data_IF_037772751935
#
_entry.id   IF_037772751935
#
_cell.length_a   1.000
_cell.length_b   1.000
_cell.length_c   1.000
_cell.angle_alpha   90.00
_cell.angle_beta   90.00
_cell.angle_gamma   90.00
#
_symmetry.space_group_name_H-M   'P 1'
#
loop_
_entity.id
_entity.type
_entity.pdbx_description
1 polymer ?
#
# COMPACT_ATOMS: atom_id res chain seq x y z
N UNK A 1 -3.65 -20.40 17.45
CA UNK A 1 -2.50 -21.54 17.20
C UNK A 1 -0.64 -20.52 17.17
N UNK A 2 -0.89 -19.63 16.66
CA UNK A 2 -0.09 -18.72 16.56
C UNK A 2 0.89 -18.45 17.89
N UNK A 3 -0.03 -17.14 18.50
CA UNK A 3 0.46 -16.80 20.04
C UNK A 3 1.12 -17.95 21.06
N UNK A 4 0.00 -19.35 21.01
CA UNK A 4 0.89 -19.60 21.59
C UNK A 4 2.25 -20.89 21.69
N UNK A 5 2.78 -20.26 20.20
CA UNK A 5 3.92 -20.69 20.09
C UNK A 5 5.21 -19.90 20.43
N UNK A 6 4.85 -18.55 20.34
CA UNK A 6 5.89 -17.47 20.62
C UNK A 6 5.99 -17.42 22.76
N UNK A 7 5.14 -17.60 23.26
CA UNK A 7 4.62 -17.60 24.40
C UNK A 7 5.86 -18.58 25.00
N UNK A 8 5.41 -20.43 24.52
CA UNK A 8 5.99 -21.24 24.73
C UNK A 8 7.67 -21.23 24.61
N UNK A 9 8.08 -20.80 23.25
CA UNK A 9 9.56 -20.41 23.03
C UNK A 9 10.04 -19.39 24.35
N UNK A 10 9.59 -18.23 24.70
CA UNK A 10 10.61 -17.69 25.84
C UNK A 10 9.97 -18.23 27.26
N UNK A 11 9.29 -19.23 27.43
CA UNK A 11 9.36 -19.49 28.62
C UNK A 11 10.30 -21.14 29.07
N UNK A 12 10.62 -21.45 27.77
CA UNK A 12 11.52 -22.45 27.16
C UNK A 12 13.20 -21.82 27.77
N UNK A 13 13.44 -20.84 26.88
CA UNK A 13 14.59 -19.36 27.38
C UNK A 13 15.12 -19.68 28.61
N UNK A 14 13.89 -19.07 29.01
CA UNK A 14 13.71 -18.43 30.96
C UNK A 14 14.20 -19.80 31.78
N UNK A 15 13.24 -21.11 31.72
CA UNK A 15 13.30 -21.78 31.96
C UNK A 15 14.93 -22.17 32.31
N UNK A 16 15.27 -22.37 31.11
CA UNK A 16 17.17 -22.96 30.71
C UNK A 16 17.89 -22.72 31.28
N UNK A 17 17.54 -20.47 31.42
CA UNK A 17 18.61 -19.68 31.93
C UNK A 17 18.30 -20.08 33.08
N UNK A 18 17.86 -20.22 34.19
CA UNK A 18 17.30 -20.29 35.54
C UNK A 18 18.32 -21.80 35.78
N UNK A 19 17.63 -22.92 35.16
CA UNK A 19 18.21 -24.33 35.15
C UNK A 19 19.71 -24.23 35.31
N UNK A 20 20.35 -23.10 34.30
CA UNK A 20 21.96 -23.01 33.90
C UNK A 20 22.62 -22.57 35.59
N UNK A 21 22.18 -21.37 35.88
CA UNK A 21 22.19 -20.36 36.91
C UNK A 21 22.16 -21.54 38.13
N UNK A 22 21.25 -22.07 38.21
CA UNK A 22 21.38 -22.81 39.33
C UNK A 22 22.39 -24.28 39.56
N UNK A 23 22.48 -24.49 38.56
CA UNK A 23 23.62 -25.52 37.95
C UNK A 23 25.19 -24.74 38.52
N UNK A 24 25.38 -23.75 37.98
CA UNK A 24 26.56 -23.29 38.31
C UNK A 24 26.43 -22.58 39.96
N UNK A 25 25.53 -22.50 40.25
CA UNK A 25 25.43 -21.81 41.67
C UNK A 25 26.01 -23.24 42.77
N UNK A 26 25.12 -24.43 42.10
CA UNK A 26 25.63 -25.70 43.07
C UNK A 26 26.89 -26.14 42.48
N UNK A 27 26.98 -25.72 41.34
CA UNK A 27 29.41 -25.84 41.11
C UNK A 27 29.74 -25.06 42.31
N UNK A 28 29.70 -24.01 42.28
CA UNK A 28 30.47 -23.01 43.16
C UNK A 28 30.43 -23.61 44.64
N UNK A 29 28.95 -24.27 45.29
CA UNK A 29 28.81 -24.44 46.53
C UNK A 29 29.31 -26.18 47.04
N UNK A 30 29.47 -26.37 45.98
CA UNK A 30 30.57 -28.10 45.88
C UNK A 30 31.89 -27.70 45.61
N UNK A 31 32.35 -26.28 45.97
CA UNK A 31 34.02 -26.64 45.72
C UNK A 31 34.55 -26.59 44.32
N UNK A 32 33.49 -26.43 43.43
CA UNK A 32 34.11 -26.64 42.15
C UNK A 32 34.42 -25.29 41.04
N UNK A 33 35.22 -24.86 41.35
CA UNK A 33 34.83 -22.79 41.11
C UNK A 33 35.54 -23.40 39.59
N UNK A 34 36.60 -23.92 39.28
CA UNK A 34 36.93 -23.57 37.61
C UNK A 34 35.97 -24.22 36.88
N UNK A 35 35.14 -25.76 37.20
CA UNK A 35 33.89 -25.89 36.36
C UNK A 35 32.88 -24.81 36.21
N UNK A 36 32.48 -24.43 37.14
CA UNK A 36 31.27 -23.03 37.56
C UNK A 36 31.47 -22.10 36.77
N UNK A 37 32.79 -21.59 36.69
CA UNK A 37 33.33 -20.31 35.69
C UNK A 37 32.86 -20.77 33.84
N UNK A 38 33.49 -22.09 33.61
CA UNK A 38 33.39 -22.93 32.49
C UNK A 38 31.78 -22.75 32.00
N UNK A 39 30.70 -23.20 32.86
CA UNK A 39 29.55 -23.38 32.44
C UNK A 39 29.02 -22.05 32.82
N UNK A 40 28.85 -21.40 33.29
CA UNK A 40 28.78 -19.96 33.49
C UNK A 40 29.00 -18.67 32.09
N UNK A 41 29.82 -19.14 31.70
CA UNK A 41 30.69 -18.56 30.66
C UNK A 41 29.55 -19.06 28.97
N UNK A 42 29.55 -20.43 29.45
CA UNK A 42 29.07 -21.35 28.12
C UNK A 42 27.49 -20.93 28.05
N UNK A 43 27.31 -20.56 29.48
CA UNK A 43 25.57 -20.30 29.56
C UNK A 43 25.47 -18.77 29.16
N UNK A 44 26.30 -17.88 29.13
CA UNK A 44 25.97 -16.69 29.20
C UNK A 44 25.96 -16.65 27.37
N UNK A 45 26.85 -17.54 26.89
CA UNK A 45 27.28 -17.08 25.40
C UNK A 45 25.90 -17.95 24.61
N UNK A 46 25.69 -18.95 25.24
CA UNK A 46 24.20 -19.52 24.53
C UNK A 46 23.19 -18.87 24.80
N UNK A 47 23.28 -17.79 25.76
CA UNK A 47 21.72 -17.28 26.05
C UNK A 47 21.78 -15.79 24.82
N UNK A 48 22.82 -15.57 24.90
CA UNK A 48 23.26 -14.58 24.28
C UNK A 48 22.49 -14.63 22.76
N UNK A 49 23.36 -16.31 22.01
CA UNK A 49 23.19 -16.64 20.64
C UNK A 49 21.25 -16.50 20.19
N UNK A 50 20.90 -17.08 20.93
CA UNK A 50 19.28 -17.57 21.58
C UNK A 50 18.80 -16.24 21.58
N UNK A 51 19.04 -15.08 22.43
CA UNK A 51 18.53 -13.39 22.29
C UNK A 51 18.72 -13.05 20.87
N UNK A 52 20.08 -12.92 20.13
CA UNK A 52 20.00 -12.02 19.33
C UNK A 52 19.64 -13.15 18.08
N UNK A 53 19.21 -14.61 17.67
CA UNK A 53 18.38 -15.00 16.95
C UNK A 53 17.11 -14.81 17.46
N UNK A 54 16.49 -14.81 18.18
CA UNK A 54 15.33 -14.12 18.76
C UNK A 54 14.89 -12.99 18.36
N UNK A 55 15.88 -11.71 18.43
CA UNK A 55 15.49 -10.33 17.68
C UNK A 55 15.36 -10.34 16.70
N UNK A 56 16.50 -10.68 15.95
CA UNK A 56 16.34 -11.23 14.24
C UNK A 56 15.62 -11.59 13.52
N UNK A 57 14.74 -12.56 14.40
CA UNK A 57 13.30 -13.22 13.99
C UNK A 57 12.35 -12.21 13.95
N UNK A 58 12.11 -11.77 15.69
CA UNK A 58 11.45 -10.80 15.73
C UNK A 58 11.39 -9.65 14.44
N UNK A 59 12.41 -9.18 14.05
CA UNK A 59 13.07 -7.98 13.07
C UNK A 59 12.18 -8.14 12.00
N UNK A 60 12.72 -9.64 11.54
CA UNK A 60 12.23 -10.07 9.89
C UNK A 60 10.62 -10.18 9.67
N UNK A 61 9.79 -10.40 10.79
CA UNK A 61 8.62 -10.78 11.28
C UNK A 61 8.23 -9.20 10.97
N UNK A 62 8.26 -7.90 11.39
CA UNK A 62 7.92 -7.01 11.49
C UNK A 62 7.96 -6.18 10.56
N UNK A 63 8.90 -6.08 9.78
CA UNK A 63 9.22 -6.29 8.32
C UNK A 63 8.80 -6.74 7.31
N UNK A 64 8.27 -7.90 7.36
CA UNK A 64 7.33 -8.90 6.45
C UNK A 64 5.60 -8.81 6.96
N UNK A 65 5.11 -8.14 8.01
CA UNK A 65 4.13 -6.97 8.80
C UNK A 65 3.89 -5.87 7.25
N UNK A 66 5.03 -5.36 8.01
CA UNK A 66 4.90 -3.76 6.83
C UNK A 66 4.44 -3.59 5.45
N UNK A 67 5.80 -4.75 4.92
CA UNK A 67 5.91 -4.95 3.31
C UNK A 67 4.06 -5.35 2.67
N UNK A 68 4.12 -6.42 3.69
CA UNK A 68 2.28 -7.10 3.20
C UNK A 68 1.44 -6.33 3.35
N UNK A 69 1.22 -5.25 4.18
CA UNK A 69 0.27 -4.21 4.47
C UNK A 69 0.62 -3.47 3.58
N UNK A 70 1.92 -2.89 3.24
CA UNK A 70 1.75 -1.98 1.51
C UNK A 70 1.86 -2.86 0.36
N UNK A 71 1.90 -3.94 0.15
CA UNK A 71 1.58 -4.75 -0.70
C UNK A 71 -0.15 -5.08 -0.58
N UNK A 72 -0.70 -4.62 -0.15
CA UNK A 72 -2.08 -4.93 0.11
C UNK A 72 -3.22 -3.34 0.15
N UNK A 73 -2.32 -2.64 0.62
CA UNK A 73 -2.59 -1.27 -0.04
C UNK A 73 -2.72 -1.02 -1.19
N UNK A 74 -1.47 -1.85 -2.11
CA UNK A 74 -1.85 -1.65 -3.95
C UNK A 74 -2.66 -2.31 -3.95
N UNK A 75 -2.91 -3.60 -3.53
CA UNK A 75 -4.14 -4.53 -3.92
C UNK A 75 -5.56 -3.36 -3.90
N UNK A 76 -5.59 -2.84 -2.77
CA UNK A 76 -6.94 -1.99 -2.56
C UNK A 76 -7.14 -1.43 -2.90
N UNK A 77 -6.66 -0.50 -3.96
CA UNK A 77 -6.61 0.87 -4.93
C UNK A 77 -6.14 0.64 -6.20
N UNK A 78 -7.00 1.84 -7.05
CA UNK A 78 -6.65 1.29 -8.20
C UNK A 78 -5.28 2.59 -8.52
N UNK A 79 -4.37 2.01 -9.41
CA UNK A 79 -3.47 2.77 -9.94
C UNK A 79 -3.46 4.25 -10.90
N UNK A 80 -4.48 4.10 -11.42
CA UNK A 80 -4.87 5.22 -12.08
C UNK A 80 -6.11 6.27 -11.39
N UNK A 81 -6.91 5.70 -10.64
CA UNK A 81 -8.07 6.89 -10.36
C UNK A 81 -6.99 7.17 -8.34
N UNK A 82 -6.84 5.97 -7.70
CA UNK A 82 -6.72 5.93 -6.26
C UNK A 82 -7.88 5.66 -5.91
N UNK A 83 -8.66 5.20 -6.11
CA UNK A 83 -9.86 4.73 -6.08
C UNK A 83 -10.00 3.03 -5.31
N UNK A 84 -10.42 2.71 -3.77
CA UNK A 84 -10.88 2.10 -3.71
C UNK A 84 -11.15 0.67 -4.78
N UNK A 85 -10.80 -0.30 -5.58
CA UNK A 85 -11.05 -1.49 -6.11
C UNK A 85 -12.56 -2.19 -5.70
N UNK A 86 -13.41 -2.71 -6.68
CA UNK A 86 -14.22 -3.36 -6.67
C UNK A 86 -14.44 -4.45 -4.99
N UNK A 87 -13.34 -4.78 -4.81
CA UNK A 87 -13.41 -5.72 -3.99
C UNK A 87 -13.69 -5.36 -2.83
N UNK A 88 -13.09 -3.84 -2.19
CA UNK A 88 -13.25 -3.16 -1.05
C UNK A 88 -14.52 -2.47 -1.23
N UNK A 89 -15.15 -1.83 -2.14
CA UNK A 89 -17.14 -1.50 -2.62
C UNK A 89 -17.62 -2.90 -2.17
N UNK A 90 -17.43 -4.13 -2.26
CA UNK A 90 -18.00 -5.13 -2.28
C UNK A 90 -18.39 -5.51 -0.68
N UNK A 91 -16.92 -5.37 -0.18
CA UNK A 91 -17.10 -5.59 1.39
C UNK A 91 -17.47 -4.24 2.19
N UNK A 92 -17.49 -3.62 1.81
CA UNK A 92 -17.99 -2.07 2.68
C UNK A 92 -19.81 -2.48 2.25
N UNK A 93 -20.40 -2.73 0.82
CA UNK A 93 -21.77 -3.23 0.76
C UNK A 93 -22.26 -4.43 1.78
N UNK A 94 -21.62 -4.96 1.98
CA UNK A 94 -21.64 -6.37 2.90
C UNK A 94 -22.12 -5.80 4.31
N UNK A 95 -20.44 -5.29 4.74
CA UNK A 95 -20.80 -4.41 6.43
C UNK A 95 -22.36 -3.27 6.21
N UNK A 96 -22.77 -2.93 5.27
CA UNK A 96 -23.77 -1.96 5.15
C UNK A 96 -25.71 -2.75 5.74
N UNK A 97 -25.22 -3.77 5.35
CA UNK A 97 -26.43 -4.72 5.71
C UNK A 97 -27.54 -4.51 6.53
N UNK A 98 -28.69 -4.21 6.29
CA UNK A 98 -29.76 -4.00 7.59
C UNK A 98 -29.58 -2.54 7.35
N UNK A 99 -29.16 -1.36 7.07
CA UNK A 99 -29.30 -0.52 6.64
C UNK A 99 -29.95 0.36 5.67
N UNK A 100 -29.83 1.50 5.58
CA UNK A 100 -30.30 2.83 4.69
C UNK A 100 -29.38 2.87 3.71
N UNK A 101 -29.52 2.56 2.57
CA UNK A 101 -28.06 2.52 1.54
C UNK A 101 -28.87 2.86 -0.26
N UNK A 102 -28.08 4.28 -0.33
CA UNK A 102 -28.00 4.43 -1.99
C UNK A 102 -27.10 3.82 -2.39
N UNK A 103 -27.20 3.66 -3.57
CA UNK A 103 -25.98 3.22 -4.41
C UNK A 103 -26.37 4.31 -6.10
N UNK A 104 -25.42 4.60 -6.62
CA UNK A 104 -25.29 5.33 -7.45
C UNK A 104 -23.83 4.50 -8.47
N UNK A 105 -24.49 3.90 -9.16
CA UNK A 105 -23.43 3.46 -10.50
C UNK A 105 -23.08 4.05 -11.60
N UNK A 106 -21.75 4.82 -11.70
CA UNK A 106 -21.54 5.40 -13.04
C UNK A 106 -20.43 4.70 -13.92
N UNK A 107 -21.10 4.76 -15.41
CA UNK A 107 -20.25 4.03 -16.55
C UNK A 107 -19.61 5.65 -17.57
N UNK A 108 -18.59 5.66 -17.75
CA UNK A 108 -18.29 6.49 -18.58
C UNK A 108 -18.72 6.47 -20.42
N UNK A 109 -19.44 7.25 -21.28
CA UNK A 109 -20.43 7.01 -22.25
C UNK A 109 -19.11 7.11 -23.03
N UNK A 110 -18.60 6.24 -24.01
CA UNK A 110 -17.50 6.45 -25.25
C UNK A 110 -16.26 6.42 -24.91
N UNK A 111 -15.66 6.02 -24.00
CA UNK A 111 -14.27 5.58 -23.24
C UNK A 111 -13.19 5.06 -24.48
N UNK A 112 -13.38 4.77 -25.26
CA UNK A 112 -13.23 3.81 -25.98
C UNK A 112 -12.70 5.18 -27.59
N UNK A 113 -13.57 6.31 -27.46
CA UNK A 113 -13.27 7.25 -28.73
C UNK A 113 -12.53 8.54 -27.88
N UNK A 114 -12.47 8.42 -26.35
CA UNK A 114 -11.72 8.87 -25.80
C UNK A 114 -10.33 8.75 -25.71
N UNK A 115 -10.18 7.25 -25.73
CA UNK A 115 -8.72 6.51 -25.83
C UNK A 115 -7.90 7.13 -27.29
N UNK A 116 -9.07 6.19 -28.31
CA UNK A 116 -8.65 6.67 -29.80
C UNK A 116 -7.96 8.04 -30.13
N UNK A 117 -8.80 9.08 -29.50
CA UNK A 117 -8.42 10.16 -29.87
C UNK A 117 -7.19 10.93 -28.94
N UNK A 118 -7.21 10.45 -27.56
CA UNK A 118 -5.92 11.12 -26.89
C UNK A 118 -4.66 10.04 -26.04
N UNK A 119 -5.02 8.89 -27.07
CA UNK A 119 -4.43 7.79 -26.65
C UNK A 119 -4.61 7.22 -24.78
N UNK A 120 -4.06 5.96 -24.15
CA UNK A 120 -4.17 5.86 -22.95
C UNK A 120 -4.12 6.46 -21.89
N UNK A 121 -2.90 7.49 -22.25
CA UNK A 121 -2.66 8.40 -21.29
C UNK A 121 -3.95 9.12 -20.87
N UNK A 122 -4.72 9.94 -22.06
CA UNK A 122 -5.49 11.05 -22.18
C UNK A 122 -6.50 10.60 -21.46
N UNK A 123 -7.27 8.95 -21.82
CA UNK A 123 -8.02 8.12 -20.81
C UNK A 123 -7.56 8.26 -19.41
N UNK A 124 -6.51 7.43 -19.51
CA UNK A 124 -5.90 7.90 -17.81
C UNK A 124 -6.48 9.26 -16.97
N UNK A 125 -6.13 10.14 -17.40
CA UNK A 125 -6.23 11.46 -17.09
C UNK A 125 -7.82 11.70 -17.27
N UNK A 126 -8.52 10.99 -17.92
CA UNK A 126 -10.39 11.50 -18.16
C UNK A 126 -10.61 10.68 -16.90
N UNK A 127 -10.06 9.19 -16.95
CA UNK A 127 -10.49 8.46 -15.44
C UNK A 127 -9.87 9.25 -14.20
N UNK A 128 -9.03 9.47 -14.14
CA UNK A 128 -8.24 10.42 -13.00
C UNK A 128 -9.39 11.75 -12.65
N UNK A 129 -9.70 11.99 -13.62
CA UNK A 129 -10.53 13.51 -13.18
C UNK A 129 -11.91 13.01 -12.75
N UNK A 130 -12.19 12.32 -13.61
CA UNK A 130 -14.20 11.41 -12.97
C UNK A 130 -13.85 11.30 -11.46
N UNK A 131 -12.82 10.32 -11.07
CA UNK A 131 -12.72 9.92 -9.81
C UNK A 131 -12.22 10.82 -8.58
N UNK A 132 -11.75 11.96 -9.44
CA UNK A 132 -11.81 12.99 -8.70
C UNK A 132 -12.78 14.16 -7.82
N UNK A 133 -13.63 14.03 -9.45
CA UNK A 133 -15.09 14.84 -9.12
C UNK A 133 -16.04 13.67 -7.95
N UNK A 134 -16.04 12.73 -8.05
CA UNK A 134 -16.79 11.62 -7.79
C UNK A 134 -16.68 11.79 -6.30
N UNK A 135 -15.63 11.42 -5.80
CA UNK A 135 -15.20 12.09 -4.15
C UNK A 135 -15.66 13.66 -3.89
N UNK A 136 -15.41 14.24 -4.28
CA UNK A 136 -15.68 15.66 -4.30
C UNK A 136 -17.27 15.83 -4.01
N UNK A 137 -18.05 14.68 -4.86
CA UNK A 137 -19.80 15.05 -4.48
C UNK A 137 -19.64 13.60 -3.24
N UNK A 138 -18.77 13.08 -2.68
CA UNK A 138 -19.08 12.44 -1.85
C UNK A 138 -19.38 13.33 -0.46
N UNK A 139 -20.34 12.80 0.29
CA UNK A 139 -20.08 13.20 1.93
C UNK A 139 -18.99 11.86 2.47
N UNK A 140 -18.97 12.70 3.66
CA UNK A 140 -17.74 12.48 5.36
C UNK A 140 -18.73 10.82 5.21
N UNK A 141 -18.04 9.60 4.97
CA UNK A 141 -18.42 8.42 5.26
C UNK A 141 -19.03 7.63 4.31
N UNK A 142 -19.13 8.44 3.32
CA UNK A 142 -19.83 7.84 1.58
C UNK A 142 -18.11 6.66 1.45
N UNK A 143 -18.60 6.14 0.08
CA UNK A 143 -17.54 5.51 -0.52
C UNK A 143 -17.52 5.47 -1.59
N UNK A 144 -16.34 5.87 -2.36
CA UNK A 144 -16.57 5.96 -4.11
C UNK A 144 -15.19 5.24 -4.24
N UNK A 145 -15.27 3.75 -5.38
CA UNK A 145 -14.56 3.05 -5.77
C UNK A 145 -14.72 2.75 -7.32
N UNK A 146 -13.79 2.24 -7.74
CA UNK A 146 -13.69 2.28 -9.02
C UNK A 146 -14.25 0.23 -9.14
N UNK A 147 -14.79 -0.34 -9.99
CA UNK A 147 -15.29 -1.11 -10.11
C UNK A 147 -14.67 -2.13 -11.51
N UNK A 148 -14.45 -0.99 -12.26
CA UNK A 148 -13.80 -1.81 -13.79
C UNK A 148 -13.32 -0.73 -14.58
N UNK A 149 -12.99 -1.03 -15.90
CA UNK A 149 -12.36 0.04 -16.56
C UNK A 149 -13.05 1.63 -16.83
N UNK A 150 -14.14 1.50 -16.66
CA UNK A 150 -15.19 2.72 -17.18
C UNK A 150 -16.14 2.69 -15.60
N UNK A 151 -16.33 2.02 -14.95
CA UNK A 151 -17.33 1.90 -14.13
C UNK A 151 -16.73 2.43 -12.23
N UNK A 152 -17.63 3.37 -12.31
CA UNK A 152 -17.68 3.47 -10.62
C UNK A 152 -18.39 3.32 -10.03
N UNK A 153 -18.80 3.69 -8.49
CA UNK A 153 -19.61 3.30 -7.50
C UNK A 153 -19.83 4.38 -6.75
N UNK A 154 -20.75 5.23 -5.86
CA UNK A 154 -20.77 6.07 -4.61
C UNK A 154 -21.82 5.18 -4.23
N UNK A 155 -21.37 4.53 -2.90
CA UNK A 155 -22.01 3.99 -1.74
C UNK A 155 -22.22 5.35 -0.77
N UNK A 156 -23.90 5.79 -0.53
CA UNK A 156 -23.94 6.87 0.52
C UNK A 156 -25.65 6.24 1.31
N UNK A 157 -25.98 7.18 2.20
CA UNK A 157 -26.73 7.12 2.97
C UNK A 157 -27.49 8.13 2.70
N UNK A 158 -27.37 9.24 1.94
CA UNK A 158 -28.08 10.34 1.37
C UNK A 158 -29.21 9.48 0.59
N UNK A 159 -30.42 10.80 0.31
CA UNK A 159 -31.76 10.60 -0.24
C UNK A 159 -31.21 10.72 -1.61
N UNK A 160 -31.70 9.74 -2.82
CA UNK A 160 -31.50 10.08 -4.08
C UNK A 160 -31.44 11.43 -5.18
N UNK A 161 -32.28 12.28 -4.74
CA UNK A 161 -32.24 13.45 -5.12
C UNK A 161 -30.84 14.77 -5.20
N UNK A 162 -30.54 13.96 -3.40
CA UNK A 162 -28.74 14.85 -3.30
C UNK A 162 -27.91 14.32 -3.69
N UNK A 163 -28.16 12.71 -4.12
CA UNK A 163 -26.55 12.27 -5.33
C UNK A 163 -26.88 12.80 -6.21
N UNK A 164 -27.84 12.73 -6.87
CA UNK A 164 -28.30 13.50 -8.41
C UNK A 164 -27.50 15.06 -8.90
N UNK A 165 -28.02 15.77 -7.52
CA UNK A 165 -27.73 16.87 -7.33
C UNK A 165 -26.29 17.22 -7.37
N UNK A 166 -25.81 16.53 -6.37
CA UNK A 166 -24.60 16.47 -6.33
C UNK A 166 -23.36 15.97 -7.23
N UNK A 167 -23.50 15.23 -7.75
CA UNK A 167 -22.83 14.60 -9.01
C UNK A 167 -23.39 15.38 -10.13
N UNK A 168 -24.52 15.92 -10.50
CA UNK A 168 -24.71 16.65 -11.91
C UNK A 168 -23.53 17.75 -11.58
N UNK A 169 -23.42 18.82 -10.80
CA UNK A 169 -23.41 19.66 -10.24
C UNK A 169 -21.63 19.39 -10.41
N UNK A 170 -20.65 18.23 -9.99
CA UNK A 170 -19.56 17.46 -9.96
C UNK A 170 -19.12 17.74 -11.34
N UNK A 171 -20.12 16.85 -12.32
CA UNK A 171 -19.36 16.01 -13.63
C UNK A 171 -19.97 17.16 -14.80
N UNK A 172 -20.42 18.17 -14.39
CA UNK A 172 -20.86 19.18 -15.21
C UNK A 172 -19.79 19.64 -16.03
N UNK A 173 -18.20 20.37 -15.62
CA UNK A 173 -17.44 20.62 -16.15
C UNK A 173 -16.49 20.06 -16.91
N UNK A 174 -16.14 20.60 -18.35
CA UNK A 174 -15.64 19.33 -19.03
C UNK A 174 -14.08 19.20 -18.66
N UNK A 175 -13.34 17.62 -18.95
CA UNK A 175 -11.85 17.73 -18.57
C UNK A 175 -10.89 18.41 -19.96
N UNK A 176 -9.98 18.81 -19.34
CA UNK A 176 -8.97 19.71 -19.98
C UNK A 176 -7.61 18.51 -20.44
N UNK A 177 -7.63 18.02 -21.71
CA UNK A 177 -6.65 16.40 -21.86
C UNK A 177 -5.97 17.24 -23.29
N UNK A 178 -4.91 17.39 -22.44
CA UNK A 178 -3.76 18.42 -23.82
C UNK A 178 -3.76 19.37 -24.37
N UNK A 179 -4.64 20.36 -23.56
CA UNK A 179 -4.81 21.39 -23.89
C UNK A 179 -6.97 21.54 -25.18
N UNK A 180 -7.14 20.37 -24.93
CA UNK A 180 -8.50 20.47 -25.28
C UNK A 180 -9.74 19.93 -24.48
N UNK A 181 -10.48 20.70 -24.43
CA UNK A 181 -11.72 20.43 -23.45
C UNK A 181 -12.56 19.50 -23.67
N UNK A 182 -12.78 18.30 -23.26
CA UNK A 182 -13.71 17.29 -23.64
C UNK A 182 -14.60 16.94 -22.55
N UNK A 183 -15.97 16.83 -23.18
CA UNK A 183 -17.50 16.99 -22.13
C UNK A 183 -17.19 15.50 -21.34
N UNK A 184 -17.12 15.55 -19.94
CA UNK A 184 -17.65 14.08 -19.32
C UNK A 184 -19.00 13.57 -19.36
N UNK A 185 -19.12 13.13 -20.29
CA UNK A 185 -20.23 12.24 -20.58
C UNK A 185 -20.37 10.81 -19.69
N UNK A 186 -21.15 10.72 -19.43
CA UNK A 186 -21.57 9.43 -18.28
C UNK A 186 -23.45 9.30 -18.13
N UNK A 187 -23.18 7.83 -17.94
CA UNK A 187 -24.32 7.32 -17.45
C UNK A 187 -24.47 7.09 -15.91
N UNK A 188 -25.39 7.56 -15.19
CA UNK A 188 -25.59 7.08 -13.96
C UNK A 188 -26.85 6.79 -13.73
N UNK A 189 -27.11 5.46 -12.81
CA UNK A 189 -28.46 4.94 -12.17
C UNK A 189 -28.08 5.10 -10.51
N UNK A 190 -29.23 5.32 -9.70
CA UNK A 190 -28.80 5.65 -8.74
C UNK A 190 -30.69 5.16 -8.18
N UNK A 191 -30.15 4.12 -7.15
CA UNK A 191 -30.94 3.07 -6.29
C UNK A 191 -31.15 3.13 -4.78
N UNK A 192 -32.15 3.67 -4.12
CA UNK A 192 -31.91 3.84 -2.65
C UNK A 192 -32.70 2.42 -2.25
N UNK A 193 -32.38 1.79 -1.32
CA UNK A 193 -32.59 0.60 -0.57
C UNK A 193 -32.54 0.62 0.82
N UNK A 194 -33.84 0.97 1.57
CA UNK A 194 -34.18 1.55 3.23
C UNK A 194 -33.74 0.04 3.96
N UNK A 195 -33.05 -0.35 4.63
CA UNK A 195 -33.34 -0.88 5.65
C UNK A 195 -32.62 -2.62 5.01
N UNK A 196 -32.29 -2.67 3.53
CA UNK A 196 -32.43 -3.28 3.15
C UNK A 196 -30.85 -4.17 2.57
N UNK A 197 -31.33 -5.16 1.44
CA UNK A 197 -30.13 -5.73 0.83
C UNK A 197 -28.90 -4.98 0.20
N UNK A 198 -27.75 -4.58 0.38
CA UNK A 198 -26.30 -3.57 -0.81
C UNK A 198 -26.29 -4.24 -1.99
N UNK A 199 -26.84 -5.30 -1.99
CA UNK A 199 -26.43 -6.35 -3.76
C UNK A 199 -28.17 -5.81 -4.03
N UNK A 200 -29.22 -5.74 -3.86
CA UNK A 200 -30.20 -5.31 -4.05
C UNK A 200 -29.98 -3.74 -4.73
N UNK A 201 -29.71 -2.95 -3.79
CA UNK A 201 -29.22 -1.98 -4.30
C UNK A 201 -28.50 -1.36 -5.61
N UNK A 202 -27.56 -1.87 -5.37
CA UNK A 202 -26.53 -2.57 -6.70
C UNK A 202 -27.06 -2.52 -8.29
N UNK A 203 -27.91 -3.95 -7.94
CA UNK A 203 -28.72 -4.69 -9.31
C UNK A 203 -29.69 -2.93 -9.34
N UNK A 204 -30.89 -2.80 -8.66
CA UNK A 204 -31.13 -1.77 -9.07
C UNK A 204 -30.52 -0.55 -9.56
N UNK A 205 -29.55 -0.20 -9.25
CA UNK A 205 -28.92 0.88 -9.77
C UNK A 205 -28.55 0.65 -11.16
N UNK A 206 -27.61 -0.47 -11.56
CA UNK A 206 -27.48 -1.11 -12.75
C UNK A 206 -28.23 -0.68 -13.79
N UNK A 207 -29.80 -1.73 -13.26
CA UNK A 207 -30.41 -1.22 -14.21
C UNK A 207 -31.33 0.25 -14.79
N UNK A 208 -31.18 1.30 -13.51
CA UNK A 208 -31.71 2.65 -13.85
C UNK A 208 -30.01 3.21 -14.58
N UNK A 209 -29.39 2.68 -14.44
CA UNK A 209 -27.65 3.00 -15.61
C UNK A 209 -28.05 2.77 -16.62
N UNK A 210 -28.67 1.72 -17.10
CA UNK A 210 -28.82 1.32 -18.34
C UNK A 210 -29.80 1.81 -18.98
N UNK A 211 -30.73 1.99 -18.29
CA UNK A 211 -31.92 3.17 -18.79
C UNK A 211 -31.07 4.35 -19.14
N UNK A 212 -30.63 5.45 -18.04
CA UNK A 212 -29.55 6.05 -18.73
C UNK A 212 -28.90 6.35 -19.96
N UNK A 213 -28.03 5.28 -19.98
CA UNK A 213 -27.60 5.11 -21.30
C UNK A 213 -28.51 4.62 -22.74
N UNK A 214 -29.50 4.23 -22.27
CA UNK A 214 -30.25 4.09 -23.83
C UNK A 214 -30.99 5.22 -23.53
N UNK A 215 -31.13 6.16 -23.03
CA UNK A 215 -31.91 7.24 -23.60
C UNK A 215 -31.16 8.69 -23.51
N UNK A 216 -29.65 8.71 -23.12
CA UNK A 216 -28.60 9.68 -23.57
C UNK A 216 -28.99 10.92 -21.76
N UNK A 217 -30.03 10.59 -21.12
CA UNK A 217 -30.43 11.26 -19.94
C UNK A 217 -29.58 11.02 -18.90
N UNK A 218 -28.12 11.04 -18.65
CA UNK A 218 -26.91 11.21 -17.95
C UNK A 218 -27.49 10.32 -16.53
N UNK A 219 -28.82 10.74 -15.62
CA UNK A 219 -28.61 10.82 -14.52
C UNK A 219 -30.36 10.08 -14.36
N UNK A 220 -30.48 8.90 -13.72
CA UNK A 220 -31.73 8.04 -13.84
C UNK A 220 -32.03 7.35 -12.37
N UNK A 221 -32.76 7.28 -12.12
CA UNK A 221 -33.52 7.04 -10.82
C UNK A 221 -33.89 5.62 -10.71
N UNK A 222 -33.83 4.58 -9.84
CA UNK A 222 -34.56 2.90 -10.34
C UNK A 222 -36.24 3.13 -10.16
N UNK A 223 -36.89 3.07 -11.60
CA UNK A 223 -38.05 3.37 -11.14
C UNK A 223 -38.08 1.35 -11.50
N UNK A 224 -39.19 0.80 -10.70
CA UNK A 224 -39.32 -0.77 -10.78
C UNK A 224 -40.81 -0.75 -12.22
N UNK A 225 -41.01 -0.18 -12.19
CA UNK A 225 -42.15 -0.04 -13.28
C UNK A 225 -41.53 0.10 -15.05
N UNK A 226 -40.45 0.89 -14.82
CA UNK A 226 -39.38 1.00 -15.92
C UNK A 226 -38.30 -0.22 -16.29
N UNK A 227 -38.06 -0.28 -15.16
CA UNK A 227 -36.69 -1.21 -15.15
C UNK A 227 -36.98 -2.52 -14.71
N UNK A 228 -38.22 -2.99 -14.03
CA UNK A 228 -38.27 -4.11 -13.89
C UNK A 228 -37.75 -4.94 -12.74
N UNK A 229 -37.53 -5.97 -12.37
CA UNK A 229 -36.43 -6.77 -11.42
C UNK A 229 -34.95 -6.82 -11.83
N UNK A 230 -34.06 -6.75 -10.59
CA UNK A 230 -32.98 -6.57 -10.59
C UNK A 230 -32.64 -7.95 -10.84
N UNK A 231 -31.18 -8.15 -11.69
CA UNK A 231 -31.15 -9.36 -12.23
C UNK A 231 -29.89 -10.28 -11.14
N UNK A 232 -30.25 -11.33 -10.20
CA UNK A 232 -29.82 -11.90 -9.38
C UNK A 232 -28.30 -11.50 -8.98
N UNK A 233 -27.25 -11.24 -7.36
CA UNK A 233 -26.15 -10.84 -7.56
C UNK A 233 -25.17 -11.92 -8.25
N UNK A 234 -24.69 -11.50 -8.81
CA UNK A 234 -22.91 -12.22 -9.91
C UNK A 234 -23.76 -12.45 -11.41
N UNK A 235 -25.06 -12.32 -12.12
CA UNK A 235 -25.25 -12.53 -12.95
C UNK A 235 -24.54 -11.47 -13.88
N UNK A 236 -23.59 -11.42 -14.05
CA UNK A 236 -23.08 -11.07 -15.67
C UNK A 236 -23.62 -10.08 -16.69
N UNK A 237 -24.48 -8.87 -17.40
CA UNK A 237 -25.00 -8.72 -18.43
C UNK A 237 -24.33 -9.78 -19.70
N UNK A 238 -25.17 -10.89 -20.46
CA UNK A 238 -24.27 -11.47 -21.14
C UNK A 238 -23.96 -10.72 -22.57
N UNK A 239 -23.85 -9.79 -22.75
CA UNK A 239 -23.69 -8.94 -23.72
C UNK A 239 -22.91 -7.45 -23.25
N UNK A 240 -21.78 -7.46 -23.85
CA UNK A 240 -21.12 -6.63 -23.16
C UNK A 240 -20.98 -5.65 -24.13
N UNK A 241 -21.50 -3.83 -23.95
CA UNK A 241 -21.43 -2.86 -24.96
C UNK A 241 -20.55 -3.04 -26.04
N UNK A 242 -19.21 -3.63 -25.41
CA UNK A 242 -17.85 -3.39 -25.97
C UNK A 242 -17.84 -4.35 -27.48
N UNK A 243 -18.71 -5.55 -27.05
CA UNK A 243 -19.04 -6.38 -28.20
C UNK A 243 -19.76 -5.97 -29.44
N UNK A 244 -20.60 -5.12 -29.30
CA UNK A 244 -21.61 -4.22 -30.01
C UNK A 244 -20.91 -3.13 -31.42
N UNK A 245 -19.81 -2.52 -30.60
CA UNK A 245 -18.83 -1.86 -31.29
C UNK A 245 -18.18 -2.17 -32.52
N UNK A 246 -17.85 -3.57 -32.32
CA UNK A 246 -16.50 -4.01 -33.45
C UNK A 246 -17.26 -4.27 -34.44
N UNK A 247 -18.49 -4.29 -34.10
CA UNK A 247 -19.16 -5.25 -35.55
C UNK A 247 -19.79 -4.38 -36.87
N UNK A 248 -19.51 -3.15 -36.68
CA UNK A 248 -20.17 -2.29 -37.86
C UNK A 248 -18.80 -1.05 -38.38
N UNK A 249 -17.95 -1.67 -38.66
CA UNK A 249 -16.85 -1.32 -39.12
C UNK A 249 -15.95 -1.93 -39.99
N UNK A 250 -16.62 -3.56 -40.58
CA UNK A 250 -16.07 -4.35 -41.66
C UNK A 250 -16.04 -3.65 -43.13
N UNK A 251 -15.92 -2.48 -42.76
CA UNK A 251 -15.52 -1.44 -44.42
C UNK A 251 -14.42 -1.98 -44.82
N UNK A 252 -14.60 -2.48 -46.18
CA UNK A 252 -13.80 -3.47 -47.09
C UNK A 252 -12.00 -2.74 -47.08
N UNK A 253 -11.04 -2.99 -47.19
CA UNK A 253 -9.78 -2.41 -47.40
C UNK A 253 -9.14 -3.87 -47.60
N UNK A 254 -8.53 -3.79 -49.16
CA UNK A 254 -7.97 -4.66 -49.59
C UNK A 254 -6.46 -5.31 -49.05
N UNK A 255 -6.25 -6.15 -48.93
CA UNK A 255 -5.57 -7.49 -48.86
C UNK A 255 -3.80 -6.78 -49.54
N UNK A 256 -2.74 -6.62 -48.67
CA UNK A 256 -1.52 -6.39 -49.55
C UNK A 256 -0.11 -6.16 -48.47
N UNK A 257 0.40 -7.06 -48.31
CA UNK A 257 1.43 -7.50 -48.16
C UNK A 257 2.89 -6.29 -47.51
N UNK A 258 3.24 -6.14 -46.07
CA UNK A 258 4.66 -6.79 -45.87
C UNK A 258 4.84 -6.39 -43.97
N UNK A 259 5.46 -7.62 -43.86
CA UNK A 259 6.39 -7.29 -42.58
C UNK A 259 6.94 -6.23 -41.94
N UNK A 260 6.98 -5.26 -41.81
CA UNK A 260 8.20 -4.13 -40.98
C UNK A 260 8.32 -5.21 -39.71
N UNK A 261 9.82 -4.46 -39.79
CA UNK A 261 10.74 -5.03 -38.33
C UNK A 261 10.11 -4.76 -37.04
N UNK A 262 10.16 -6.34 -35.82
CA UNK A 262 10.22 -5.75 -34.62
C UNK A 262 10.40 -4.72 -33.75
N UNK A 263 9.75 -3.66 -32.94
CA UNK A 263 10.42 -3.08 -32.26
C UNK A 263 11.74 -3.34 -31.37
N UNK A 264 12.51 -3.06 -31.23
CA UNK A 264 13.99 -3.60 -30.49
C UNK A 264 13.45 -3.28 -28.53
N UNK A 265 13.60 -4.33 -28.43
CA UNK A 265 13.49 -4.91 -26.47
C UNK A 265 14.40 -4.16 -25.93
N UNK A 266 14.22 -3.29 -24.99
CA UNK A 266 15.00 -2.90 -23.95
C UNK A 266 16.05 -1.37 -24.01
N UNK A 267 15.08 -0.67 -23.41
CA UNK A 267 15.77 0.57 -22.76
C UNK A 267 16.64 0.34 -21.34
N UNK A 268 17.95 0.68 -21.15
CA UNK A 268 18.11 0.60 -20.19
C UNK A 268 17.76 1.67 -19.25
N UNK A 269 17.53 1.62 -17.94
CA UNK A 269 17.20 2.54 -17.03
C UNK A 269 18.74 3.01 -16.30
N UNK A 270 19.49 3.90 -16.98
CA UNK A 270 20.51 4.79 -16.95
C UNK A 270 20.97 6.10 -17.40
N UNK A 271 19.95 6.91 -17.89
CA UNK A 271 19.58 8.41 -18.36
C UNK A 271 18.79 8.93 -17.67
N UNK A 272 18.87 8.84 -15.92
CA UNK A 272 18.11 10.06 -15.25
C UNK A 272 19.23 10.21 -14.25
N UNK A 273 20.28 11.43 -14.27
CA UNK A 273 21.63 11.74 -13.31
C UNK A 273 21.03 12.26 -12.23
N UNK A 274 20.35 10.88 -11.36
CA UNK A 274 20.56 10.93 -10.06
C UNK A 274 21.29 10.10 -9.03
N UNK A 275 22.29 10.78 -9.08
CA UNK A 275 23.86 9.86 -8.43
C UNK A 275 23.32 9.87 -6.48
N UNK A 276 21.92 9.17 -5.96
CA UNK A 276 22.59 9.02 -4.74
C UNK A 276 23.59 8.28 -4.46
N UNK A 277 24.41 9.08 -4.21
CA UNK A 277 26.10 8.72 -3.41
C UNK A 277 25.38 7.98 -2.29
N UNK A 278 25.26 6.82 -2.39
CA UNK A 278 24.77 5.97 -0.85
C UNK A 278 26.30 5.81 -0.09
N UNK A 279 26.39 6.14 0.84
CA UNK A 279 27.26 6.77 1.93
C UNK A 279 27.59 5.10 2.67
N UNK A 280 26.92 4.26 2.19
CA UNK A 280 27.24 2.86 2.65
C UNK A 280 27.81 1.69 2.39
N UNK A 281 28.46 1.99 1.18
CA UNK A 281 29.41 1.34 0.87
C UNK A 281 31.51 1.53 1.26
N UNK A 282 31.14 2.57 1.06
CA UNK A 282 32.73 3.17 1.84
C UNK A 282 32.86 2.80 3.04
N UNK A 283 31.82 3.10 4.22
CA UNK A 283 31.80 2.88 5.61
C UNK A 283 31.97 1.39 5.44
N UNK A 284 31.53 0.42 4.73
CA UNK A 284 31.48 -1.14 5.17
C UNK A 284 33.12 -1.51 4.63
N UNK A 285 33.46 -0.85 3.79
CA UNK A 285 34.94 -1.55 3.35
C UNK A 285 35.80 -0.66 3.76
N UNK A 286 35.82 0.35 4.44
CA UNK A 286 37.10 0.73 5.08
C UNK A 286 36.90 -0.19 6.77
N UNK A 287 35.62 -0.60 7.40
CA UNK A 287 35.73 -1.42 8.59
C UNK A 287 35.99 -2.99 8.24
N UNK A 288 36.09 -3.19 7.09
CA UNK A 288 36.83 -4.46 6.78
C UNK A 288 38.40 -4.43 6.57
N UNK A 289 38.80 -3.13 6.31
CA UNK A 289 40.38 -3.08 6.26
C UNK A 289 40.83 -2.49 7.44
N UNK A 290 40.32 -2.83 8.70
CA UNK A 290 40.44 -3.04 9.87
C UNK A 290 41.14 -4.02 10.74
N UNK A 291 42.85 -3.62 10.96
CA UNK A 291 43.02 -4.85 12.05
C UNK A 291 42.19 -5.18 13.07
N UNK A 292 42.32 -6.60 13.67
CA UNK A 292 41.48 -7.25 14.75
C UNK A 292 41.53 -5.88 15.86
N UNK A 293 42.54 -5.30 15.91
CA UNK A 293 42.76 -4.78 17.34
C UNK A 293 42.10 -3.02 17.41
N UNK A 294 41.71 -2.90 16.36
CA UNK A 294 41.31 -1.87 15.65
C UNK A 294 39.58 -2.10 15.98
N UNK A 295 39.37 -3.06 15.66
CA UNK A 295 37.77 -3.29 15.46
C UNK A 295 37.31 -3.50 16.99
N UNK A 296 38.24 -3.97 17.84
CA UNK A 296 38.05 -4.28 19.41
C UNK A 296 37.94 -2.81 19.70
N UNK A 297 38.44 -1.94 19.15
CA UNK A 297 38.25 -0.45 20.33
C UNK A 297 37.32 0.08 19.54
N UNK A 298 36.94 -0.17 18.18
CA UNK A 298 36.00 0.68 17.79
C UNK A 298 34.67 -0.06 18.54
N UNK A 299 34.67 -1.35 18.66
CA UNK A 299 33.47 -1.53 19.16
C UNK A 299 32.90 -1.59 20.63
N UNK A 300 34.24 -1.00 21.56
CA UNK A 300 34.33 -0.91 23.05
C UNK A 300 33.84 0.87 23.19
N UNK A 301 34.59 1.76 21.92
CA UNK A 301 33.75 2.56 21.61
C UNK A 301 32.36 3.16 21.69
N UNK A 302 32.15 2.02 21.21
CA UNK A 302 30.51 1.72 20.31
C UNK A 302 29.40 1.98 21.20
N UNK A 303 30.52 0.67 22.69
CA UNK A 303 29.51 0.40 23.14
C UNK A 303 29.14 0.99 24.75
N UNK A 304 30.50 2.17 24.51
CA UNK A 304 30.28 3.54 25.20
C UNK A 304 29.74 4.15 25.17
N UNK A 305 29.39 5.00 24.05
CA UNK A 305 28.55 5.73 23.86
C UNK A 305 26.74 4.72 23.73
N UNK A 306 26.67 3.76 23.71
CA UNK A 306 25.18 3.21 23.53
C UNK A 306 25.00 2.74 25.19
N UNK A 307 25.95 2.43 26.38
CA UNK A 307 25.57 2.26 27.65
C UNK A 307 25.52 3.35 28.71
N UNK A 308 26.51 4.50 27.86
CA UNK A 308 26.69 5.81 28.91
C UNK A 308 26.05 7.04 27.74
N UNK A 309 26.40 6.59 27.00
CA UNK A 309 25.59 8.15 26.04
C UNK A 309 24.37 8.61 25.95
N UNK A 310 23.89 9.45 26.48
CA UNK A 310 22.39 10.12 26.37
C UNK A 310 21.77 10.13 24.90
N UNK A 311 21.83 9.38 24.20
CA UNK A 311 21.12 10.09 22.39
C UNK A 311 19.90 10.38 23.00
N UNK A 312 19.40 11.57 22.23
CA UNK A 312 18.38 11.91 22.23
C UNK A 312 17.56 10.80 21.32
N UNK A 313 15.95 11.04 20.72
CA UNK A 313 15.13 9.95 20.11
C UNK A 313 15.31 10.23 18.85
N UNK A 314 16.05 11.06 18.08
CA UNK A 314 16.86 11.49 16.87
C UNK A 314 18.05 10.97 16.93
N UNK A 315 19.10 10.43 17.94
CA UNK A 315 20.01 9.61 17.62
C UNK A 315 21.42 10.89 18.27
N UNK A 316 20.65 11.94 18.23
CA UNK A 316 21.52 13.09 18.50
C UNK A 316 22.34 12.99 20.01
N UNK A 317 23.48 13.72 20.21
CA UNK A 317 23.73 14.01 21.58
C UNK A 317 23.62 14.84 22.43
N UNK A 318 22.79 13.70 23.70
CA UNK A 318 22.81 15.15 24.90
C UNK A 318 23.38 15.81 25.20
N UNK A 319 22.72 16.34 26.42
CA UNK A 319 23.85 17.21 27.26
C UNK A 319 24.99 16.85 28.30
N UNK A 320 24.92 15.81 28.71
CA UNK A 320 25.84 14.80 29.33
C UNK A 320 27.60 14.74 28.53
N UNK A 321 27.08 15.01 26.66
CA UNK A 321 28.21 15.42 26.01
C UNK A 321 29.64 16.08 26.12
N UNK A 322 30.64 16.07 26.57
CA UNK A 322 31.75 17.20 26.73
C UNK A 322 32.40 16.91 25.58
N UNK A 323 33.69 17.94 25.72
CA UNK A 323 34.54 18.05 24.27
C UNK A 323 35.02 17.05 24.17
N UNK A 324 35.74 16.57 25.96
CA UNK A 324 36.88 15.34 25.49
C UNK A 324 35.98 14.05 25.18
N UNK A 325 34.71 14.06 25.39
CA UNK A 325 34.19 13.00 25.13
C UNK A 325 34.23 12.63 23.70
N UNK A 326 34.19 13.78 22.67
CA UNK A 326 34.09 13.77 20.92
C UNK A 326 35.63 13.93 20.53
N UNK A 327 36.43 14.47 21.10
CA UNK A 327 37.50 14.07 20.85
C UNK A 327 38.08 12.54 21.19
N UNK A 328 37.69 11.65 22.36
CA UNK A 328 38.13 10.52 22.06
C UNK A 328 37.01 9.13 20.89
N UNK A 329 35.99 10.00 20.98
CA UNK A 329 35.28 8.88 19.73
C UNK A 329 35.80 9.78 18.22
N UNK A 330 36.23 10.64 18.14
CA UNK A 330 37.18 11.27 16.79
C UNK A 330 38.30 10.58 16.92
N UNK A 331 39.18 10.20 17.96
CA UNK A 331 40.56 9.17 18.04
C UNK A 331 40.03 7.80 17.62
N UNK A 332 38.97 6.75 18.58
CA UNK A 332 38.71 5.79 18.11
C UNK A 332 37.77 5.55 16.80
N UNK A 333 37.58 6.52 15.87
CA UNK A 333 37.27 6.32 14.33
C UNK A 333 37.56 7.12 13.37
N UNK A 334 38.94 7.40 14.05
CA UNK A 334 40.15 8.22 12.88
C UNK A 334 40.65 6.97 12.20
N UNK A 335 40.55 5.61 12.25
CA UNK A 335 40.41 4.46 11.47
C UNK A 335 39.90 4.28 10.31
N UNK A 336 38.75 5.19 10.68
CA UNK A 336 37.30 4.93 9.26
C UNK A 336 37.11 6.16 9.04
N UNK A 337 38.08 7.06 8.87
CA UNK A 337 37.83 8.40 8.56
C UNK A 337 36.77 9.60 8.95
N UNK A 338 36.22 9.31 10.14
CA UNK A 338 35.27 9.76 10.57
C UNK A 338 35.46 10.89 11.54
N UNK A 339 35.37 11.95 11.83
CA UNK A 339 35.77 12.80 12.24
C UNK A 339 34.43 13.81 13.23
N UNK A 340 34.43 13.43 14.33
CA UNK A 340 33.44 14.43 15.06
C UNK A 340 33.58 15.53 15.81
N UNK A 341 32.92 16.94 15.11
CA UNK A 341 33.13 18.29 15.39
C UNK A 341 32.12 18.58 16.70
N UNK A 342 32.07 19.19 17.29
CA UNK A 342 31.14 19.78 18.07
C UNK A 342 30.23 20.93 17.13
N UNK A 343 29.18 21.10 17.26
CA UNK A 343 28.66 22.19 16.65
C UNK A 343 28.26 23.24 17.15
N UNK A 344 28.84 24.00 16.89
CA UNK A 344 28.76 25.96 17.39
C UNK A 344 27.86 26.12 17.86
#
# INVERSE_FOLDING_TARGET
>A
MRLAFGSAMRWISVVTTMLLQSASVHLLLSGRAEVACVVAIAGIAVQAILLALFNDRAARAEHRIVVLEADLAIAYTDPVTGLPVRRVAEEHLRGSAGADVTVALVDVDGMHDVNTAHTHDGGDLFLAALAQRLVQAAAPGDLVARLGGDEFVLVTRRAPPAVAFALASALAPPVTIGGIAVPMRVSIGICHVPGGDPHLALGCADRAMYAAKRCGRGIEHYDPVRDGEPLSPGVRPGVRHRDRGAASSIGQHPVGMEAGPRPPTAISADDAGWSLEEPRTDAQRALRSLSKAERLRLLDAVFNVLEFGDLDGEGMPGPSWSADTFQDLSAAFAGVGVVFTPAA
#
